data_IF_434214393847
#
_entry.id   IF_434214393847
#
_cell.length_a   1.000
_cell.length_b   1.000
_cell.length_c   1.000
_cell.angle_alpha   90.00
_cell.angle_beta   90.00
_cell.angle_gamma   90.00
#
_symmetry.space_group_name_H-M   'P 1'
#
loop_
_entity.id
_entity.type
_entity.pdbx_description
1 polymer ?
#
# COMPACT_ATOMS: atom_id res chain seq x y z
N UNK A 1 -28.02 -5.28 -1.89
CA UNK A 1 -27.27 -6.88 -1.14
C UNK A 1 -25.84 -7.13 -1.45
N UNK A 2 -25.52 -6.69 -3.24
CA UNK A 2 -24.15 -7.05 -3.30
C UNK A 2 -23.31 -6.51 -2.63
N UNK A 3 -23.46 -4.82 -2.59
CA UNK A 3 -22.46 -3.81 -2.40
C UNK A 3 -21.72 -4.09 -0.80
N UNK A 4 -23.37 -4.71 -0.28
CA UNK A 4 -22.86 -4.44 1.42
C UNK A 4 -22.14 -5.92 1.53
N UNK A 5 -22.46 -6.95 0.85
CA UNK A 5 -21.52 -7.96 0.63
C UNK A 5 -20.13 -7.70 0.52
N UNK A 6 -19.97 -7.24 -0.65
CA UNK A 6 -18.67 -6.90 -0.99
C UNK A 6 -17.83 -5.69 0.24
N UNK A 7 -18.45 -4.84 0.85
CA UNK A 7 -17.89 -4.44 2.42
C UNK A 7 -17.36 -4.94 2.92
N UNK A 8 -18.53 -6.01 3.52
CA UNK A 8 -18.29 -6.73 4.76
C UNK A 8 -16.96 -7.87 4.61
N UNK A 9 -16.58 -8.34 3.10
CA UNK A 9 -15.77 -8.87 2.40
C UNK A 9 -14.26 -8.05 2.55
N UNK A 10 -14.47 -7.16 2.44
CA UNK A 10 -13.27 -6.46 2.22
C UNK A 10 -12.75 -6.34 3.83
N UNK A 11 -13.86 -5.76 4.80
CA UNK A 11 -13.61 -5.68 5.86
C UNK A 11 -12.61 -7.17 6.64
N UNK A 12 -13.49 -7.70 6.37
CA UNK A 12 -12.95 -9.64 7.04
C UNK A 12 -12.01 -10.10 5.96
N UNK A 13 -11.74 -9.97 4.67
CA UNK A 13 -10.58 -9.68 4.09
C UNK A 13 -9.09 -9.51 4.98
N UNK A 14 -9.38 -8.05 4.91
CA UNK A 14 -8.22 -7.20 5.57
C UNK A 14 -7.88 -7.98 7.49
N UNK A 15 -8.75 -8.31 8.27
CA UNK A 15 -8.72 -9.16 9.59
C UNK A 15 -7.34 -10.14 8.78
N UNK A 16 -7.68 -11.01 7.66
CA UNK A 16 -6.96 -12.10 7.30
C UNK A 16 -5.62 -11.91 6.86
N UNK A 17 -5.27 -10.43 6.13
CA UNK A 17 -4.14 -10.74 5.86
C UNK A 17 -3.70 -10.01 6.74
N UNK A 18 -3.82 -9.10 7.79
CA UNK A 18 -2.67 -9.31 8.70
C UNK A 18 -2.60 -9.88 9.66
N UNK A 19 -3.33 -11.09 9.43
CA UNK A 19 -2.70 -12.72 9.82
C UNK A 19 -1.75 -13.37 8.95
N UNK A 20 -2.31 -13.02 7.95
CA UNK A 20 -1.24 -13.92 6.74
C UNK A 20 0.24 -13.06 6.75
N UNK A 21 0.50 -11.85 7.04
CA UNK A 21 1.38 -10.73 6.71
C UNK A 21 2.12 -10.88 7.89
N UNK A 22 1.55 -10.99 9.42
CA UNK A 22 2.42 -11.36 10.67
C UNK A 22 2.80 -13.14 10.34
N UNK A 23 1.95 -13.93 10.07
CA UNK A 23 2.69 -15.37 10.36
C UNK A 23 3.70 -15.37 8.96
N UNK A 24 3.64 -15.18 7.76
CA UNK A 24 4.89 -15.41 6.99
C UNK A 24 6.24 -14.67 7.25
N UNK A 25 6.25 -13.60 7.52
CA UNK A 25 7.23 -12.82 8.54
C UNK A 25 8.37 -13.89 9.60
N UNK A 26 6.95 -14.46 10.24
CA UNK A 26 7.48 -15.37 11.32
C UNK A 26 8.18 -16.51 10.75
N UNK A 27 7.70 -17.00 9.31
CA UNK A 27 8.21 -17.76 8.94
C UNK A 27 9.28 -17.49 7.83
N UNK A 28 9.48 -16.42 7.64
CA UNK A 28 10.82 -15.94 6.62
C UNK A 28 11.89 -16.34 7.89
N UNK A 29 11.67 -15.76 8.96
CA UNK A 29 12.60 -15.46 9.91
C UNK A 29 13.32 -16.72 10.38
N UNK A 30 12.37 -17.68 10.57
CA UNK A 30 12.42 -19.29 11.28
C UNK A 30 13.13 -19.96 9.39
N UNK A 31 13.42 -19.24 8.47
CA UNK A 31 13.64 -20.01 7.25
C UNK A 31 15.00 -19.24 6.91
N UNK A 32 15.63 -18.26 8.09
CA UNK A 32 16.77 -17.75 7.81
C UNK A 32 16.47 -16.66 6.94
N UNK A 33 15.64 -16.15 6.42
CA UNK A 33 15.24 -15.20 5.70
C UNK A 33 15.64 -13.56 6.88
N UNK A 34 16.53 -12.61 6.08
CA UNK A 34 16.78 -11.21 7.26
C UNK A 34 15.58 -10.16 6.67
N UNK A 35 15.38 -9.74 7.61
CA UNK A 35 14.38 -8.07 7.22
C UNK A 35 14.80 -6.86 7.61
N UNK A 36 15.43 -6.14 6.38
CA UNK A 36 16.11 -5.38 6.48
C UNK A 36 15.09 -3.93 6.03
N UNK A 37 15.47 -3.02 7.59
CA UNK A 37 14.89 -2.18 7.50
C UNK A 37 15.48 -0.77 6.20
N UNK A 38 15.05 -0.27 5.47
CA UNK A 38 15.65 0.67 4.62
C UNK A 38 15.36 2.12 4.92
N UNK A 39 16.04 2.76 4.47
CA UNK A 39 15.46 4.65 3.83
C UNK A 39 14.81 4.68 3.07
N UNK A 40 13.38 4.40 2.97
CA UNK A 40 12.67 4.84 1.71
C UNK A 40 12.52 6.08 0.97
N UNK A 41 13.26 7.34 1.59
CA UNK A 41 13.23 8.69 1.10
C UNK A 41 13.46 8.48 -0.83
N UNK A 42 15.12 7.70 -1.00
CA UNK A 42 15.84 8.24 -2.37
C UNK A 42 14.76 6.85 -2.87
N UNK A 43 14.31 5.88 -2.76
CA UNK A 43 13.07 5.33 -3.62
C UNK A 43 11.91 5.95 -3.41
N UNK A 44 11.50 6.70 -2.86
CA UNK A 44 10.02 7.49 -3.29
C UNK A 44 10.91 8.95 -3.90
N UNK A 45 12.19 9.14 -3.66
CA UNK A 45 12.41 10.38 -4.93
C UNK A 45 12.60 9.84 -6.42
N UNK A 46 13.23 8.75 -6.28
CA UNK A 46 13.54 7.82 -7.75
C UNK A 46 12.19 7.52 -8.41
N UNK A 47 10.97 7.39 -8.17
CA UNK A 47 9.78 7.49 -8.35
C UNK A 47 9.23 8.39 -8.64
N UNK A 48 9.49 9.21 -8.70
CA UNK A 48 8.57 10.87 -8.13
C UNK A 48 8.50 11.10 -10.00
N UNK A 49 9.32 11.02 -11.13
CA UNK A 49 8.53 10.47 -12.51
C UNK A 49 7.68 10.44 -12.79
N UNK A 50 7.09 9.15 -12.07
CA UNK A 50 6.11 8.55 -12.29
C UNK A 50 4.62 9.35 -11.97
N UNK A 51 4.98 9.70 -10.72
CA UNK A 51 3.84 10.90 -10.19
C UNK A 51 3.78 11.85 -11.07
N UNK A 52 5.03 12.89 -11.69
CA UNK A 52 4.68 13.60 -12.75
C UNK A 52 4.22 13.15 -14.20
N UNK A 53 3.75 12.10 -14.22
CA UNK A 53 3.55 11.62 -15.60
C UNK A 53 2.15 11.40 -15.06
N UNK A 54 1.18 10.17 -13.88
CA UNK A 54 0.20 10.90 -13.54
C UNK A 54 -0.24 12.35 -13.39
N UNK A 55 0.22 13.25 -13.41
CA UNK A 55 -0.16 14.55 -12.85
C UNK A 55 -0.37 15.54 -14.31
N UNK A 56 -0.18 14.98 -15.38
CA UNK A 56 -0.46 15.08 -16.76
C UNK A 56 -2.15 15.02 -17.08
N UNK A 57 -2.43 13.83 -16.00
CA UNK A 57 -4.22 14.15 -16.38
C UNK A 57 -4.66 14.64 -15.04
N UNK A 58 -5.88 15.40 -15.38
CA UNK A 58 -6.38 16.22 -14.81
C UNK A 58 -7.26 15.91 -13.93
N UNK A 59 -8.05 14.42 -13.71
CA UNK A 59 -8.57 13.59 -13.16
C UNK A 59 -7.29 13.25 -12.06
N UNK A 60 -6.62 12.66 -12.55
CA UNK A 60 -5.43 11.46 -11.92
C UNK A 60 -4.55 12.77 -11.05
N UNK A 61 -4.15 13.77 -11.29
CA UNK A 61 -4.00 14.95 -10.56
C UNK A 61 -4.80 15.19 -9.38
N UNK A 62 -6.32 15.79 -10.01
CA UNK A 62 -7.11 15.96 -8.99
C UNK A 62 -7.10 14.96 -7.84
N UNK A 63 -7.13 13.57 -8.32
CA UNK A 63 -6.89 12.37 -7.17
C UNK A 63 -5.98 12.12 -6.34
N UNK A 64 -4.52 12.44 -7.12
CA UNK A 64 -3.22 12.25 -6.19
C UNK A 64 -3.16 13.44 -5.43
N UNK A 65 -3.85 14.85 -5.39
CA UNK A 65 -3.63 15.69 -4.64
C UNK A 65 -4.39 15.27 -3.06
N UNK A 66 -5.61 14.68 -3.19
CA UNK A 66 -6.42 14.19 -2.27
C UNK A 66 -5.72 13.39 -1.45
N UNK A 67 -4.87 11.68 -2.23
CA UNK A 67 -4.04 11.20 -1.46
C UNK A 67 -2.80 11.78 -0.19
N UNK A 68 -2.18 12.57 -0.87
CA UNK A 68 -1.17 13.74 -1.06
C UNK A 68 -1.57 14.52 0.14
N UNK A 69 -3.03 15.00 0.43
CA UNK A 69 -3.53 15.70 1.47
C UNK A 69 -3.86 14.54 2.58
N UNK A 70 -4.13 13.55 2.22
CA UNK A 70 -4.77 12.55 3.21
C UNK A 70 -3.23 11.78 4.31
N UNK A 71 -2.17 12.04 3.60
CA UNK A 71 -1.14 11.35 4.34
C UNK A 71 -0.02 12.13 5.27
N UNK A 72 -0.44 13.65 5.08
CA UNK A 72 -0.65 14.54 6.63
C UNK A 72 -0.99 14.71 7.58
#
# INVERSE_FOLDING_TARGET
ILIKAAKASEAYQQKLWDKIDADTRAQAKAMVGEIIKVDKAPFRAAVQPLFDEFKKDPKQAALLAKFEAAAE
#
